data_IF_396049649577
#
_entry.id   IF_396049649577
#
_cell.length_a   1.000
_cell.length_b   1.000
_cell.length_c   1.000
_cell.angle_alpha   90.00
_cell.angle_beta   90.00
_cell.angle_gamma   90.00
#
_symmetry.space_group_name_H-M   'P 1'
#
loop_
_entity.id
_entity.type
_entity.pdbx_description
1 polymer ?
#
# COMPACT_ATOMS: atom_id res chain seq x y z
N UNK A 1 7.18 2.68 -10.50
CA UNK A 1 6.36 3.18 -11.22
C UNK A 1 5.02 3.56 -10.64
N UNK A 2 3.99 4.12 -10.41
CA UNK A 2 2.84 3.60 -9.81
C UNK A 2 1.60 3.58 -11.21
N UNK A 3 0.96 3.14 -10.82
CA UNK A 3 -0.54 2.48 -11.92
C UNK A 3 -1.41 3.76 -11.57
N UNK A 4 -2.22 4.53 -12.59
CA UNK A 4 -3.12 5.56 -12.59
C UNK A 4 -4.44 4.66 -12.24
N UNK A 5 -4.96 5.38 -11.40
CA UNK A 5 -6.01 4.88 -10.42
C UNK A 5 -7.26 5.44 -10.51
N UNK A 6 -7.40 6.54 -11.74
CA UNK A 6 -8.60 8.05 -11.66
C UNK A 6 -9.66 6.52 -12.26
N UNK A 7 -9.64 5.77 -12.97
CA UNK A 7 -11.14 4.97 -13.73
C UNK A 7 -11.49 4.04 -12.33
N UNK A 8 -10.67 3.40 -11.49
CA UNK A 8 -11.19 3.01 -10.53
C UNK A 8 -11.43 3.65 -9.37
N UNK A 9 -10.84 4.93 -8.82
CA UNK A 9 -11.66 5.99 -8.21
C UNK A 9 -13.16 6.37 -8.76
N UNK A 10 -13.29 6.72 -9.65
CA UNK A 10 -14.41 7.01 -10.57
C UNK A 10 -15.46 5.72 -10.71
N UNK A 11 -14.99 4.86 -10.43
CA UNK A 11 -16.20 3.20 -10.87
C UNK A 11 -16.37 3.03 -9.21
N UNK A 12 -15.78 2.56 -8.56
CA UNK A 12 -16.79 2.09 -7.12
C UNK A 12 -15.97 3.16 -6.06
N UNK A 13 -15.54 4.60 -5.84
CA UNK A 13 -15.23 5.43 -5.19
C UNK A 13 -13.30 4.99 -4.31
N UNK A 14 -12.71 4.32 -5.23
CA UNK A 14 -11.22 3.73 -4.26
C UNK A 14 -10.55 4.10 -4.44
N UNK A 15 -9.84 4.88 -3.46
CA UNK A 15 -8.79 5.66 -3.25
C UNK A 15 -7.81 5.05 -2.23
N UNK A 16 -6.44 4.40 -2.79
CA UNK A 16 -5.18 4.32 -1.91
C UNK A 16 -5.14 5.55 -0.95
N UNK A 17 -5.82 5.57 0.51
CA UNK A 17 -5.12 6.95 1.28
C UNK A 17 -3.44 6.98 2.26
N UNK A 18 -3.03 5.38 2.11
CA UNK A 18 -1.70 5.33 2.52
C UNK A 18 -0.86 5.67 1.33
N UNK A 19 0.20 6.66 2.26
CA UNK A 19 1.36 6.46 1.76
C UNK A 19 2.24 5.97 1.78
N UNK A 20 3.13 5.67 0.10
CA UNK A 20 3.85 4.63 0.01
C UNK A 20 4.62 4.36 0.75
N UNK A 21 5.72 5.51 1.64
CA UNK A 21 6.56 5.17 2.11
C UNK A 21 5.72 4.60 3.64
N UNK A 22 4.94 4.85 4.02
CA UNK A 22 4.28 4.45 5.11
C UNK A 22 3.55 3.01 5.05
N UNK A 23 3.35 2.42 3.62
CA UNK A 23 2.76 0.86 3.19
C UNK A 23 4.16 0.10 3.52
N UNK A 24 5.04 0.54 3.19
CA UNK A 24 6.56 -0.14 2.78
C UNK A 24 6.83 0.14 4.38
N UNK A 25 6.97 1.00 4.80
CA UNK A 25 7.31 0.27 6.40
C UNK A 25 6.96 -0.59 7.47
N UNK A 26 5.43 -0.34 7.01
CA UNK A 26 4.44 -1.63 7.98
C UNK A 26 4.45 -2.92 7.46
N UNK A 27 4.75 -2.48 6.14
CA UNK A 27 5.17 -4.64 5.72
C UNK A 27 6.54 -4.72 5.95
N UNK A 28 7.56 -4.27 6.07
CA UNK A 28 9.43 -4.29 6.41
C UNK A 28 8.60 -4.86 8.00
N UNK A 29 8.39 -4.02 8.92
CA UNK A 29 8.20 -4.47 10.36
C UNK A 29 7.36 -5.55 10.56
N UNK A 30 6.28 -5.98 9.89
CA UNK A 30 5.65 -7.13 9.46
C UNK A 30 6.68 -8.20 9.32
N UNK A 31 7.01 -8.27 8.35
CA UNK A 31 7.86 -9.13 7.63
C UNK A 31 8.81 -9.53 8.44
N UNK A 32 9.65 -8.60 8.97
CA UNK A 32 10.84 -9.16 9.76
C UNK A 32 10.52 -9.71 11.48
N UNK A 33 9.32 -9.34 11.52
CA UNK A 33 8.59 -9.47 13.07
C UNK A 33 8.52 -11.52 12.96
N UNK A 34 7.60 -11.54 11.51
CA UNK A 34 7.49 -13.06 11.10
C UNK A 34 8.58 -14.07 11.02
N UNK A 35 9.78 -13.68 10.24
CA UNK A 35 10.72 -14.13 9.44
C UNK A 35 12.07 -13.89 10.34
N UNK A 36 11.60 -13.39 12.08
CA UNK A 36 12.86 -13.55 13.07
C UNK A 36 13.10 -15.42 12.82
N UNK A 37 13.94 -15.88 13.07
CA UNK A 37 14.50 -17.23 13.46
C UNK A 37 14.31 -17.37 15.06
#
# INVERSE_FOLDING_TARGET
TAADTALLEAWVGFRPSTPLEEGVERFANWYLGHHRP
#
